data_IF_319935887481
#
_entry.id   IF_319935887481
#
_cell.length_a   1.000
_cell.length_b   1.000
_cell.length_c   1.000
_cell.angle_alpha   90.00
_cell.angle_beta   90.00
_cell.angle_gamma   90.00
#
_symmetry.space_group_name_H-M   'P 1'
#
loop_
_entity.id
_entity.type
_entity.pdbx_description
1 polymer ?
#
# COMPACT_ATOMS: atom_id res chain seq x y z
N UNK A 1 11.62 21.56 6.62
CA UNK A 1 10.34 22.14 7.94
C UNK A 1 11.38 21.79 8.64
N UNK A 2 11.01 22.52 10.12
CA UNK A 2 11.61 22.29 11.08
C UNK A 2 10.89 21.68 11.96
N UNK A 3 11.98 20.47 12.69
CA UNK A 3 11.40 19.08 13.02
C UNK A 3 9.87 19.26 14.30
N UNK A 4 10.00 20.69 14.97
CA UNK A 4 9.28 20.42 15.98
C UNK A 4 7.63 20.43 15.42
N UNK A 5 7.76 21.58 14.03
CA UNK A 5 6.33 21.31 13.55
C UNK A 5 5.95 20.25 12.82
N UNK A 6 7.19 19.54 12.18
CA UNK A 6 6.83 18.59 11.59
C UNK A 6 6.15 17.38 12.30
N UNK A 7 7.24 17.52 13.75
CA UNK A 7 6.04 16.75 14.69
C UNK A 7 5.37 16.87 15.16
N UNK A 8 4.28 18.05 15.32
CA UNK A 8 3.32 18.95 16.30
C UNK A 8 2.14 18.71 15.17
N UNK A 9 2.32 18.52 14.02
CA UNK A 9 2.21 17.92 12.34
C UNK A 9 1.39 16.93 12.98
N UNK A 10 2.07 16.05 13.05
CA UNK A 10 1.90 14.66 13.15
C UNK A 10 1.12 14.52 14.04
N UNK A 11 1.11 14.85 15.46
CA UNK A 11 0.59 14.85 16.37
C UNK A 11 -0.87 15.42 16.38
N UNK A 12 -1.03 16.50 15.62
CA UNK A 12 -1.83 17.23 15.68
C UNK A 12 -3.42 16.09 15.08
N UNK A 13 -2.74 15.42 13.32
CA UNK A 13 -4.16 14.84 12.68
C UNK A 13 -3.96 13.45 13.40
N UNK A 14 -2.91 13.13 14.35
CA UNK A 14 -3.43 12.11 15.28
C UNK A 14 -4.20 12.14 15.84
N UNK A 15 -4.96 13.33 16.69
CA UNK A 15 -5.43 14.19 18.03
C UNK A 15 -7.29 13.67 16.88
N UNK A 16 -6.99 14.68 15.83
CA UNK A 16 -8.34 14.89 14.87
C UNK A 16 -8.36 13.44 14.59
N UNK A 17 -7.74 12.35 13.94
CA UNK A 17 -8.43 11.50 13.60
C UNK A 17 -8.79 10.42 14.29
N UNK A 18 -8.33 10.31 15.43
CA UNK A 18 -8.79 9.71 16.95
C UNK A 18 -10.17 10.23 17.32
N UNK A 19 -10.50 11.56 17.34
CA UNK A 19 -11.86 12.02 17.48
C UNK A 19 -12.93 11.56 16.93
N UNK A 20 -12.82 11.36 15.26
CA UNK A 20 -13.81 11.25 14.13
C UNK A 20 -13.81 9.94 14.19
N UNK A 21 -13.16 8.44 14.82
CA UNK A 21 -13.45 7.21 14.96
C UNK A 21 -14.82 6.97 15.45
N UNK A 22 -15.73 6.49 15.15
CA UNK A 22 -17.17 5.92 15.55
C UNK A 22 -16.81 4.64 16.69
N UNK A 23 -17.65 4.89 17.33
CA UNK A 23 -17.34 4.03 18.86
C UNK A 23 -17.67 2.67 17.96
N UNK A 24 -16.77 1.54 18.38
CA UNK A 24 -16.81 0.06 18.31
C UNK A 24 -18.00 -1.16 18.36
N UNK A 25 -18.32 -1.70 17.13
CA UNK A 25 -19.49 -2.23 17.63
C UNK A 25 -18.82 -4.03 16.27
N UNK A 26 -18.76 -4.36 17.29
CA UNK A 26 -18.42 -5.80 16.24
C UNK A 26 -18.06 -6.93 17.17
N UNK A 27 -18.10 -8.24 16.47
CA UNK A 27 -18.22 -9.43 17.49
C UNK A 27 -16.46 -9.83 17.23
N UNK A 28 -15.92 -9.97 18.18
CA UNK A 28 -14.60 -10.35 18.20
C UNK A 28 -14.81 -11.66 17.45
N UNK A 29 -13.97 -11.59 16.34
CA UNK A 29 -13.84 -13.37 15.82
C UNK A 29 -12.63 -14.03 16.71
N UNK A 30 -12.64 -15.10 17.07
CA UNK A 30 -11.95 -16.21 18.03
C UNK A 30 -10.41 -16.03 17.76
N UNK A 31 -9.82 -16.17 18.50
CA UNK A 31 -8.02 -16.32 18.30
C UNK A 31 -7.82 -17.24 17.35
N UNK A 32 -8.15 -18.64 17.73
CA UNK A 32 -7.94 -19.79 16.72
C UNK A 32 -8.53 -19.37 15.30
N UNK A 33 -9.72 -19.34 14.96
CA UNK A 33 -9.93 -18.65 13.74
C UNK A 33 -9.03 -17.77 12.84
N UNK A 34 -8.38 -16.71 13.56
CA UNK A 34 -7.68 -15.81 13.46
C UNK A 34 -6.03 -16.53 13.30
N UNK A 35 -5.71 -17.35 13.89
CA UNK A 35 -4.49 -17.94 13.60
C UNK A 35 -4.58 -18.99 12.56
N UNK A 36 -5.66 -19.60 12.07
CA UNK A 36 -6.13 -20.32 10.74
C UNK A 36 -5.79 -19.58 9.76
N UNK A 37 -6.38 -18.35 9.59
CA UNK A 37 -6.51 -17.87 8.81
C UNK A 37 -5.02 -16.99 8.15
N UNK A 38 -4.15 -16.35 9.39
CA UNK A 38 -3.22 -15.57 8.86
C UNK A 38 -1.70 -16.77 8.59
N UNK A 39 -2.16 -18.17 9.62
CA UNK A 39 -0.56 -19.18 9.20
C UNK A 39 -0.91 -20.16 8.22
N UNK A 40 -1.86 -19.84 7.45
CA UNK A 40 -2.49 -21.02 6.19
C UNK A 40 -1.33 -20.48 5.22
N UNK A 41 -0.72 -21.13 4.25
CA UNK A 41 -0.14 -21.13 3.17
C UNK A 41 -0.82 -20.60 2.19
N UNK A 42 -1.95 -20.36 1.98
CA UNK A 42 -3.13 -19.66 0.87
C UNK A 42 -3.42 -18.60 1.60
N UNK A 43 -3.00 -17.62 2.28
CA UNK A 43 -3.31 -15.87 3.07
C UNK A 43 -2.67 -15.49 1.79
N UNK A 44 -1.55 -15.16 1.17
CA UNK A 44 -1.40 -14.59 0.02
C UNK A 44 -1.07 -15.94 -1.02
N UNK A 45 -2.23 -16.23 -1.79
CA UNK A 45 -1.95 -17.53 -2.94
C UNK A 45 -0.32 -16.79 -3.90
N UNK A 46 0.11 -18.24 -3.99
CA UNK A 46 1.58 -17.94 -5.39
C UNK A 46 0.85 -17.79 -6.06
N UNK A 47 0.22 -18.46 -6.67
CA UNK A 47 -0.85 -17.93 -8.40
C UNK A 47 -1.45 -16.64 -8.02
N UNK A 48 -1.49 -15.75 -9.10
CA UNK A 48 -2.24 -14.33 -9.72
C UNK A 48 -3.32 -14.67 -10.43
N UNK A 49 -4.04 -14.37 -11.06
CA UNK A 49 -4.74 -14.53 -12.17
C UNK A 49 -4.92 -12.97 -12.37
N UNK A 50 -4.64 -12.47 -14.04
CA UNK A 50 -5.10 -11.20 -14.07
C UNK A 50 -6.31 -10.83 -13.73
N UNK A 51 -6.77 -9.53 -13.74
CA UNK A 51 -7.67 -9.17 -13.94
C UNK A 51 -8.72 -8.50 -14.57
N UNK A 52 -10.13 -9.18 -14.23
CA UNK A 52 -11.19 -9.42 -15.85
C UNK A 52 -11.60 -7.61 -15.60
N UNK A 53 -10.93 -7.08 -16.19
CA UNK A 53 -11.20 -5.03 -15.71
C UNK A 53 -12.29 -4.83 -16.72
N UNK A 54 -13.41 -4.02 -16.23
CA UNK A 54 -14.57 -3.13 -16.94
C UNK A 54 -14.13 -1.97 -16.91
N UNK A 55 -14.29 -1.46 -18.46
CA UNK A 55 -14.14 0.29 -17.86
C UNK A 55 -15.57 0.81 -17.81
N UNK A 56 -15.96 2.04 -16.99
CA UNK A 56 -16.84 2.17 -16.43
C UNK A 56 -16.68 3.93 -16.97
N UNK A 57 -16.03 4.09 -18.04
CA UNK A 57 -15.19 5.49 -18.33
C UNK A 57 -13.96 5.58 -18.84
N UNK A 58 -13.94 6.43 -18.99
CA UNK A 58 -12.26 6.90 -20.16
C UNK A 58 -11.53 6.54 -19.04
N UNK A 59 -11.50 6.75 -17.92
CA UNK A 59 -10.61 6.84 -16.80
C UNK A 59 -10.75 5.71 -15.93
N UNK A 60 -12.11 5.64 -15.46
CA UNK A 60 -12.90 4.54 -14.38
C UNK A 60 -12.63 3.08 -14.74
N UNK A 61 -11.92 2.24 -14.26
CA UNK A 61 -12.40 0.84 -13.89
C UNK A 61 -12.86 0.43 -13.16
N UNK A 62 -13.20 -0.95 -13.14
CA UNK A 62 -13.85 -1.83 -11.57
C UNK A 62 -13.23 -3.39 -12.60
N UNK A 63 -13.08 -4.30 -11.46
CA UNK A 63 -13.46 -6.32 -11.64
C UNK A 63 -13.34 -6.40 -9.96
N UNK A 64 -14.05 -7.80 -10.61
CA UNK A 64 -14.07 -8.14 -8.94
C UNK A 64 -12.70 -8.91 -8.40
N UNK A 65 -12.95 -8.72 -6.77
CA UNK A 65 -11.76 -8.89 -6.41
C UNK A 65 -11.16 -10.51 -6.19
N UNK A 66 -10.31 -10.72 -6.33
CA UNK A 66 -9.76 -12.59 -6.61
C UNK A 66 -9.46 -13.15 -5.44
N UNK A 67 -9.46 -12.43 -4.39
CA UNK A 67 -9.74 -12.40 -2.44
C UNK A 67 -11.07 -11.95 -1.87
N UNK A 68 -12.46 -12.28 -2.29
CA UNK A 68 -12.92 -11.87 -1.49
C UNK A 68 -13.80 -11.78 -0.66
N UNK A 69 -13.94 -10.86 0.08
CA UNK A 69 -14.19 -10.87 1.40
C UNK A 69 -15.83 -11.24 1.97
N UNK A 70 -16.03 -11.32 3.17
CA UNK A 70 -17.54 -11.38 4.02
C UNK A 70 -18.21 -10.10 3.82
N UNK A 71 -17.67 -9.18 3.07
CA UNK A 71 -18.41 -7.92 3.12
C UNK A 71 -18.71 -7.71 1.25
N UNK A 72 -20.01 -7.68 1.08
CA UNK A 72 -19.85 -7.47 -0.60
C UNK A 72 -19.53 -6.33 -1.12
N UNK A 73 -19.43 -5.04 -0.72
CA UNK A 73 -19.53 -4.16 -1.03
C UNK A 73 -17.71 -3.68 -1.18
N UNK A 74 -17.07 -4.63 -0.45
CA UNK A 74 -15.40 -4.68 -0.67
C UNK A 74 -15.16 -5.49 -1.35
N UNK A 75 -15.84 -6.41 -2.31
CA UNK A 75 -15.19 -7.34 -3.13
C UNK A 75 -15.04 -6.73 -5.01
N UNK A 76 -15.62 -5.67 -5.10
CA UNK A 76 -15.48 -4.79 -6.07
C UNK A 76 -14.31 -4.15 -6.10
N UNK A 77 -13.35 -4.17 -7.11
CA UNK A 77 -11.76 -3.34 -6.99
C UNK A 77 -12.58 -2.08 -7.79
N UNK A 78 -12.38 -0.59 -7.36
CA UNK A 78 -12.50 0.25 -8.31
C UNK A 78 -11.40 0.82 -8.49
N UNK A 79 -10.74 1.63 -9.46
CA UNK A 79 -9.94 2.12 -9.60
C UNK A 79 -9.63 3.06 -10.75
N UNK A 80 -8.42 4.18 -11.70
CA UNK A 80 -8.41 4.62 -12.32
C UNK A 80 -7.46 4.30 -12.96
N UNK A 81 -7.25 4.55 -14.76
CA UNK A 81 -6.73 4.20 -15.57
C UNK A 81 -6.02 5.11 -16.05
N UNK A 82 -4.93 6.12 -16.24
CA UNK A 82 -4.65 7.22 -17.00
C UNK A 82 -3.60 6.69 -18.02
N UNK A 83 -3.82 6.81 -19.32
CA UNK A 83 -2.97 6.23 -20.28
C UNK A 83 -2.27 6.93 -20.84
N UNK A 84 -1.45 7.01 -21.16
CA UNK A 84 -0.59 8.03 -22.50
C UNK A 84 -1.09 7.65 -23.61
N UNK A 85 -1.36 8.41 -24.30
CA UNK A 85 -2.45 9.26 -25.23
C UNK A 85 -2.51 7.98 -26.64
N UNK A 86 -1.01 7.86 -27.20
CA UNK A 86 -1.21 7.15 -28.44
C UNK A 86 0.02 5.84 -27.93
N UNK A 87 -0.74 4.43 -28.14
CA UNK A 87 0.20 3.00 -28.10
C UNK A 87 0.36 3.06 -26.22
N UNK A 88 -0.86 3.15 -25.05
CA UNK A 88 -0.49 3.30 -24.28
C UNK A 88 -0.06 1.65 -23.99
N UNK A 89 -0.76 0.27 -24.33
CA UNK A 89 0.07 -0.74 -23.89
C UNK A 89 1.69 -0.73 -24.54
N UNK A 90 2.51 -0.43 -25.11
CA UNK A 90 3.61 0.08 -25.19
C UNK A 90 4.65 0.59 -24.27
N UNK A 91 3.77 1.40 -23.25
CA UNK A 91 4.43 1.90 -22.36
C UNK A 91 4.04 1.33 -21.50
N UNK A 92 5.16 1.83 -20.07
CA UNK A 92 5.49 0.88 -18.81
C UNK A 92 4.48 1.89 -18.24
N UNK A 93 3.88 0.90 -17.33
CA UNK A 93 2.89 1.15 -16.15
C UNK A 93 3.08 1.58 -14.69
N UNK A 94 2.59 2.63 -13.64
CA UNK A 94 3.07 2.87 -12.15
C UNK A 94 1.55 2.36 -12.05
N UNK A 95 1.59 1.57 -11.01
CA UNK A 95 0.64 1.20 -9.80
C UNK A 95 0.79 2.09 -8.86
N UNK A 96 -0.04 3.36 -8.67
CA UNK A 96 -0.07 4.34 -7.24
C UNK A 96 -1.31 3.51 -6.30
N UNK A 97 -0.72 3.38 -4.84
CA UNK A 97 -0.84 3.19 -3.66
C UNK A 97 -1.40 3.89 -2.55
N UNK A 98 -2.50 4.05 -2.27
CA UNK A 98 -2.73 5.95 -1.15
C UNK A 98 -2.64 5.03 -0.08
N UNK A 99 -2.34 5.68 1.19
CA UNK A 99 -2.19 5.50 2.32
C UNK A 99 -3.48 5.61 2.95
N UNK A 100 -3.51 4.93 4.45
CA UNK A 100 -4.99 4.68 4.90
C UNK A 100 -5.68 6.85 5.39
N UNK A 101 -6.40 6.04 5.05
CA UNK A 101 -7.85 7.32 4.75
C UNK A 101 -7.71 8.07 4.34
N UNK A 102 -6.92 8.37 2.85
CA UNK A 102 -6.20 9.16 2.48
C UNK A 102 -7.30 10.03 1.48
N UNK A 103 -8.59 10.14 1.58
CA UNK A 103 -9.37 10.71 0.76
C UNK A 103 -8.86 11.81 0.04
N UNK A 104 -8.82 12.56 0.78
CA UNK A 104 -8.51 14.24 0.01
C UNK A 104 -6.72 14.12 -0.83
N UNK A 105 -6.10 12.71 -0.61
CA UNK A 105 -5.08 12.57 -1.54
C UNK A 105 -5.55 11.67 -2.42
N UNK A 106 -6.39 10.71 -2.31
CA UNK A 106 -6.87 9.72 -3.92
C UNK A 106 -7.85 10.41 -4.40
N UNK A 107 -8.66 11.62 -4.21
CA UNK A 107 -9.20 12.66 -4.99
C UNK A 107 -8.26 13.59 -5.61
N UNK A 108 -7.63 14.31 -5.28
CA UNK A 108 -6.71 15.67 -5.57
C UNK A 108 -5.63 15.15 -6.27
N UNK A 109 -4.74 14.21 -5.13
CA UNK A 109 -3.41 14.42 -5.39
C UNK A 109 -3.11 13.44 -5.98
N UNK A 110 -3.54 12.20 -6.16
CA UNK A 110 -3.29 11.12 -6.90
C UNK A 110 -3.25 11.27 -8.55
N UNK A 111 -4.76 11.72 -9.04
CA UNK A 111 -4.43 12.49 -9.80
C UNK A 111 -3.86 13.11 -10.72
N UNK A 112 -3.26 14.33 -9.88
CA UNK A 112 -2.21 14.84 -9.96
C UNK A 112 -0.96 14.21 -10.53
N UNK A 113 -0.46 13.40 -9.70
CA UNK A 113 0.58 12.39 -9.21
C UNK A 113 0.67 11.41 -10.81
N UNK A 114 -0.81 10.85 -11.58
CA UNK A 114 -0.93 10.39 -12.33
C UNK A 114 -0.71 10.83 -13.85
N UNK A 115 -1.20 12.31 -13.94
CA UNK A 115 -0.90 13.54 -15.11
C UNK A 115 0.76 13.55 -14.86
N UNK A 116 1.43 13.52 -13.97
CA UNK A 116 2.62 13.67 -13.87
C UNK A 116 3.62 12.50 -14.60
N UNK A 117 3.10 11.35 -13.87
CA UNK A 117 3.62 10.04 -14.79
C UNK A 117 3.20 9.65 -15.84
N UNK A 118 2.10 10.65 -16.72
CA UNK A 118 2.07 10.32 -18.00
C UNK A 118 2.88 10.92 -18.95
N UNK A 119 2.82 12.69 -18.22
CA UNK A 119 3.97 13.64 -19.37
C UNK A 119 5.56 12.59 -19.07
N UNK A 120 5.73 11.91 -18.02
CA UNK A 120 6.81 11.37 -18.35
C UNK A 120 6.60 10.04 -19.39
N UNK A 121 5.99 9.74 -19.82
CA UNK A 121 5.89 8.78 -20.93
C UNK A 121 5.33 7.21 -20.10
N UNK A 122 4.65 7.32 -18.91
CA UNK A 122 4.55 6.13 -18.31
C UNK A 122 2.40 6.18 -18.17
N UNK A 123 2.14 4.94 -18.23
CA UNK A 123 0.86 4.92 -17.60
C UNK A 123 0.93 4.77 -16.36
N UNK A 124 -0.51 5.60 -15.76
CA UNK A 124 -0.19 5.40 -14.08
C UNK A 124 -1.81 4.91 -13.90
N UNK A 125 -2.13 3.80 -12.54
CA UNK A 125 -3.14 2.94 -12.50
C UNK A 125 -3.35 3.35 -10.86
N UNK A 126 -4.63 3.90 -10.22
CA UNK A 126 -4.79 4.05 -8.89
C UNK A 126 -6.01 3.07 -8.40
N UNK A 127 -5.68 2.70 -7.70
CA UNK A 127 -6.51 1.52 -6.31
C UNK A 127 -7.38 2.23 -5.75
N UNK A 128 -8.64 2.06 -5.16
CA UNK A 128 -9.20 1.90 -4.36
C UNK A 128 -8.93 0.62 -3.87
N UNK A 129 -7.56 1.02 -2.21
CA UNK A 129 -7.49 -0.08 -1.54
C UNK A 129 -9.09 -0.98 -0.53
N UNK A 130 -8.87 -2.03 -0.43
CA UNK A 130 -9.82 -3.06 0.81
C UNK A 130 -10.76 -2.19 2.08
N UNK A 131 -11.74 -2.04 1.96
CA UNK A 131 -12.62 -0.98 3.26
C UNK A 131 -12.24 0.72 2.94
N UNK A 132 -11.58 0.99 1.54
CA UNK A 132 -11.79 2.31 1.07
C UNK A 132 -12.65 2.96 0.31
N UNK A 133 -13.00 4.45 0.52
CA UNK A 133 -13.81 5.29 -0.50
C UNK A 133 -15.19 4.23 -0.72
N UNK A 134 -15.82 3.68 -1.70
CA UNK A 134 -16.57 3.42 -2.35
C UNK A 134 -16.91 1.79 -1.80
N UNK A 135 -15.79 1.12 -1.35
CA UNK A 135 -15.67 0.16 -0.64
C UNK A 135 -15.82 -0.41 0.66
N UNK A 136 -16.23 0.52 0.87
CA UNK A 136 -17.21 0.66 2.60
C UNK A 136 -18.03 0.21 2.59
N UNK A 137 -18.19 -0.29 4.09
CA UNK A 137 -19.81 -1.05 4.18
C UNK A 137 -20.67 0.17 4.95
N UNK A 138 -21.85 0.07 4.20
CA UNK A 138 -22.57 1.06 4.28
C UNK A 138 -23.44 0.93 5.67
N UNK A 139 -23.29 -0.03 6.63
CA UNK A 139 -23.81 -0.69 8.06
C UNK A 139 -22.60 0.32 9.14
N UNK A 140 -21.64 0.12 9.08
CA UNK A 140 -20.52 0.11 9.50
C UNK A 140 -19.26 1.12 9.05
N UNK A 141 -19.83 2.59 10.18
CA UNK A 141 -19.30 3.69 9.75
C UNK A 141 -17.47 3.84 9.35
N UNK A 142 -16.96 3.43 8.55
CA UNK A 142 -16.08 3.54 8.19
C UNK A 142 -14.94 2.14 8.66
N UNK A 143 -13.70 2.55 8.29
CA UNK A 143 -13.03 0.92 8.56
C UNK A 143 -12.65 1.54 10.55
N UNK A 144 -13.34 0.56 10.94
CA UNK A 144 -13.05 0.32 12.27
C UNK A 144 -11.16 -0.41 12.61
N UNK A 145 -10.67 0.14 13.32
CA UNK A 145 -9.20 -1.20 13.77
C UNK A 145 -9.26 -1.42 14.76
N UNK A 146 -10.15 -2.57 14.75
CA UNK A 146 -10.28 -3.35 15.98
C UNK A 146 -9.80 -4.96 15.55
N UNK A 147 -10.01 -4.91 14.49
CA UNK A 147 -9.30 -6.84 14.45
C UNK A 147 -8.26 -6.76 13.49
N UNK A 148 -7.19 -7.25 14.23
CA UNK A 148 -6.22 -7.53 13.81
C UNK A 148 -5.99 -8.82 12.46
N UNK A 149 -7.11 -9.39 12.74
CA UNK A 149 -7.21 -10.74 11.49
C UNK A 149 -8.01 -9.31 10.14
N UNK A 150 -9.13 -8.45 10.31
CA UNK A 150 -9.33 -7.92 9.28
C UNK A 150 -8.50 -7.04 8.69
N UNK A 151 -7.08 -6.26 9.96
CA UNK A 151 -6.05 -6.09 8.68
C UNK A 151 -5.43 -6.79 8.17
N UNK A 152 -5.30 -8.12 8.74
CA UNK A 152 -4.81 -9.24 8.16
C UNK A 152 -5.18 -9.64 6.37
N UNK A 153 -6.47 -9.87 7.09
CA UNK A 153 -7.30 -10.25 5.65
C UNK A 153 -7.14 -9.31 4.61
N UNK A 154 -7.47 -7.49 4.67
CA UNK A 154 -7.74 -6.78 4.05
C UNK A 154 -6.15 -6.43 3.78
N UNK A 155 -4.72 -6.96 4.01
CA UNK A 155 -3.62 -6.92 3.26
C UNK A 155 -3.50 -8.15 2.06
N UNK A 156 -3.83 -9.10 2.61
CA UNK A 156 -4.08 -10.77 1.84
C UNK A 156 -4.84 -10.16 0.51
N UNK A 157 -5.99 -9.49 0.78
CA UNK A 157 -6.63 -8.94 -0.29
C UNK A 157 -6.39 -7.91 -1.31
N UNK A 158 -5.47 -6.80 -0.42
CA UNK A 158 -4.97 -5.60 -1.36
C UNK A 158 -3.54 -6.10 -2.42
N UNK A 159 -3.07 -7.01 -1.48
CA UNK A 159 -1.91 -7.99 -2.31
C UNK A 159 -2.37 -8.65 -3.26
N UNK A 160 -3.22 -9.42 -3.71
CA UNK A 160 -3.98 -10.39 -4.69
C UNK A 160 -4.33 -9.15 -5.75
N UNK A 161 -5.23 -8.04 -4.83
CA UNK A 161 -5.65 -7.14 -5.96
C UNK A 161 -4.76 -6.27 -6.68
N UNK A 162 -4.17 -6.02 -5.92
CA UNK A 162 -2.06 -5.15 -7.03
C UNK A 162 -1.88 -6.31 -7.69
N UNK A 163 -1.60 -7.95 -7.74
CA UNK A 163 -1.11 -8.45 -8.72
C UNK A 163 -2.15 -9.18 -9.49
N UNK A 164 -3.16 -9.22 -9.38
CA UNK A 164 -4.08 -9.03 -10.79
C UNK A 164 -4.08 -8.10 -11.46
N UNK A 165 -4.18 -6.83 -10.81
CA UNK A 165 -3.99 -5.89 -11.95
C UNK A 165 -2.26 -5.71 -12.92
N UNK A 166 -1.75 -5.26 -12.19
CA UNK A 166 -0.20 -6.09 -12.54
C UNK A 166 -0.01 -7.09 -13.86
N UNK A 167 -0.79 -7.94 -13.55
CA UNK A 167 -0.80 -9.41 -14.64
C UNK A 167 -1.88 -8.95 -15.64
N UNK A 168 -2.63 -8.17 -15.19
CA UNK A 168 -3.47 -7.41 -16.66
C UNK A 168 -2.48 -6.19 -17.50
N UNK A 169 -2.09 -5.74 -16.68
CA UNK A 169 -1.30 -4.20 -17.26
C UNK A 169 -0.13 -5.25 -17.83
N UNK A 170 0.15 -6.26 -17.56
CA UNK A 170 1.63 -6.57 -18.18
C UNK A 170 0.65 -7.52 -19.73
N UNK A 171 0.10 -8.26 -19.45
CA UNK A 171 -1.32 -8.76 -21.02
C UNK A 171 -2.00 -7.93 -22.06
N UNK A 172 -2.11 -6.61 -21.29
CA UNK A 172 -2.35 -5.30 -22.14
C UNK A 172 -0.88 -4.97 -23.14
N UNK A 173 -0.01 -5.46 -22.78
CA UNK A 173 1.43 -5.35 -23.72
C UNK A 173 2.53 -4.29 -23.13
N UNK A 174 1.83 -3.67 -21.49
CA UNK A 174 2.84 -2.91 -21.04
C UNK A 174 4.25 -3.64 -20.32
N UNK A 175 5.55 -3.30 -20.93
CA UNK A 175 6.45 -4.13 -20.93
C UNK A 175 7.16 -3.89 -19.75
N UNK A 176 6.56 -3.11 -19.13
CA UNK A 176 6.87 -3.09 -17.15
C UNK A 176 5.85 -2.51 -16.53
N UNK A 177 6.20 -2.90 -15.13
CA UNK A 177 4.99 -1.99 -13.90
C UNK A 177 5.73 -2.31 -12.84
N UNK A 178 5.86 -0.99 -12.04
CA UNK A 178 6.19 -0.55 -11.16
C UNK A 178 5.13 -0.28 -9.97
N UNK A 179 5.08 -0.42 -8.48
CA UNK A 179 4.89 0.05 -7.91
C UNK A 179 5.27 1.03 -6.71
N UNK A 180 4.24 2.30 -6.25
CA UNK A 180 4.33 3.61 -5.70
C UNK A 180 3.37 3.44 -4.48
N UNK A 181 3.79 3.66 -3.75
CA UNK A 181 2.85 3.70 -2.30
C UNK A 181 3.74 4.28 -1.33
N UNK A 182 2.24 4.87 -0.71
CA UNK A 182 2.43 5.83 0.58
C UNK A 182 2.28 5.45 1.79
N UNK A 183 2.71 5.52 2.68
CA UNK A 183 2.25 4.78 4.30
C UNK A 183 1.32 3.38 4.42
N UNK A 184 0.27 3.12 4.65
CA UNK A 184 -0.09 1.60 4.11
C UNK A 184 0.49 1.45 2.81
N UNK A 185 -0.32 2.30 2.01
CA UNK A 185 0.15 2.18 0.59
C UNK A 185 1.92 1.87 0.12
N UNK A 186 2.75 2.33 1.03
CA UNK A 186 3.66 1.99 0.70
C UNK A 186 4.29 0.10 1.43
N UNK A 187 3.35 0.16 2.58
CA UNK A 187 3.84 -1.23 3.58
C UNK A 187 2.66 -2.13 1.89
N UNK A 188 1.86 -2.20 1.88
CA UNK A 188 1.21 -2.72 0.17
C UNK A 188 2.26 -2.93 -0.65
N UNK A 189 2.92 -2.31 -1.55
CA UNK A 189 3.87 -2.05 -2.19
C UNK A 189 5.09 -3.09 -1.74
N UNK A 190 5.48 -3.34 -0.57
CA UNK A 190 6.29 -3.67 -0.03
C UNK A 190 6.26 -4.98 0.12
N UNK A 191 4.79 -5.49 0.50
CA UNK A 191 4.10 -6.93 0.71
C UNK A 191 4.12 -7.11 -0.73
N UNK A 192 3.56 -6.71 -1.78
CA UNK A 192 3.79 -7.31 -2.60
C UNK A 192 4.75 -7.70 -3.58
N UNK A 193 6.45 -7.14 -3.36
CA UNK A 193 7.11 -6.97 -4.18
C UNK A 193 8.03 -8.44 -3.36
N UNK A 194 7.60 -8.84 -1.89
CA UNK A 194 7.57 -9.84 -1.40
C UNK A 194 7.34 -11.37 -2.03
N UNK A 195 6.16 -11.11 -2.80
CA UNK A 195 5.36 -11.89 -3.21
C UNK A 195 5.10 -12.15 -4.56
N UNK A 196 5.64 -11.36 -5.48
CA UNK A 196 5.38 -10.88 -6.89
C UNK A 196 6.66 -10.70 -7.15
N UNK A 197 7.67 -11.03 -8.25
CA UNK A 197 8.44 -10.58 -8.92
C UNK A 197 8.32 -9.80 -10.36
N UNK A 198 6.69 -9.47 -10.95
CA UNK A 198 6.89 -8.81 -12.48
C UNK A 198 6.84 -7.29 -12.04
N UNK A 199 6.47 -6.63 -11.12
CA UNK A 199 6.79 -5.44 -10.67
C UNK A 199 8.44 -5.42 -10.83
N UNK A 200 8.72 -4.46 -11.83
CA UNK A 200 10.63 -4.22 -11.86
C UNK A 200 10.92 -3.00 -10.40
N UNK A 201 10.19 -2.38 -10.47
CA UNK A 201 10.20 -1.31 -9.05
C UNK A 201 9.47 -1.46 -8.19
N UNK A 202 9.94 -0.82 -7.50
CA UNK A 202 8.79 -0.33 -5.67
C UNK A 202 9.48 0.76 -5.51
N UNK A 203 8.59 2.07 -4.95
CA UNK A 203 8.57 2.99 -4.18
C UNK A 203 7.89 3.46 -3.13
N UNK A 204 8.42 3.38 -1.71
CA UNK A 204 7.88 2.98 -0.61
C UNK A 204 7.91 4.36 0.46
N UNK A 205 7.23 5.38 -0.36
CA UNK A 205 7.16 6.66 0.55
C UNK A 205 6.65 6.53 2.18
N UNK A 206 7.35 6.81 2.78
CA UNK A 206 7.28 6.83 4.85
C UNK A 206 6.21 5.65 5.00
N UNK A 207 6.69 4.58 4.23
CA UNK A 207 6.32 3.33 4.65
C UNK A 207 5.94 2.56 5.90
N UNK A 208 5.12 2.25 6.33
CA UNK A 208 5.01 1.22 7.63
C UNK A 208 5.52 -0.15 7.71
N UNK A 209 6.51 -0.68 8.37
CA UNK A 209 6.89 -1.77 8.08
C UNK A 209 6.86 -3.26 8.95
N UNK A 210 5.89 -2.42 10.36
CA UNK A 210 5.67 -3.77 10.92
C UNK A 210 4.56 -3.78 11.76
N UNK A 211 3.41 -4.56 11.62
CA UNK A 211 2.57 -4.74 12.08
C UNK A 211 1.97 -3.97 13.48
N UNK A 212 3.21 -3.89 14.56
CA UNK A 212 3.08 -3.33 15.73
C UNK A 212 3.42 -1.75 15.82
N UNK A 213 3.79 -1.41 14.77
CA UNK A 213 4.02 0.13 14.58
C UNK A 213 2.39 0.70 14.64
N UNK A 214 1.57 0.38 13.88
CA UNK A 214 0.38 1.58 13.66
C UNK A 214 -0.42 1.06 15.04
N UNK A 215 0.11 0.35 15.67
CA UNK A 215 -0.50 0.09 17.45
C UNK A 215 -0.20 0.87 18.24
N UNK A 216 0.83 1.63 18.12
CA UNK A 216 0.80 2.54 19.27
C UNK A 216 -0.59 3.15 20.02
N UNK A 217 -0.13 3.28 21.15
CA UNK A 217 -1.63 3.12 22.26
C UNK A 217 -1.79 5.04 22.18
N UNK A 218 -1.05 5.67 20.75
CA UNK A 218 -1.27 6.96 20.94
C UNK A 218 -2.14 6.99 19.85
N UNK A 219 -2.34 6.76 19.23
CA UNK A 219 -3.28 6.80 18.10
C UNK A 219 -4.70 6.34 17.87
N UNK A 220 -5.31 5.47 18.93
CA UNK A 220 -6.47 4.25 19.21
C UNK A 220 -7.49 5.47 20.68
N UNK A 221 -8.60 5.74 20.63
CA UNK A 221 -9.53 6.07 21.05
C UNK A 221 -8.99 4.98 22.28
N UNK A 222 -9.88 5.58 23.66
CA UNK A 222 -9.84 4.75 24.43
C UNK A 222 -10.37 3.50 24.81
N UNK A 223 -11.74 3.52 24.31
CA UNK A 223 -12.76 2.44 23.95
C UNK A 223 -11.74 1.14 22.68
N UNK A 224 -11.17 1.56 21.51
CA UNK A 224 -10.40 1.22 20.70
C UNK A 224 -9.15 0.40 21.89
N UNK A 225 -8.73 1.30 22.45
CA UNK A 225 -7.44 1.10 23.10
C UNK A 225 -7.55 -0.28 24.10
N UNK A 226 -8.79 0.05 24.85
CA UNK A 226 -9.30 -1.33 25.98
C UNK A 226 -9.61 -2.59 25.05
N UNK A 227 -10.09 -2.39 23.81
CA UNK A 227 -10.91 -3.84 22.83
C UNK A 227 -9.11 -4.04 22.75
N UNK A 228 -8.27 -3.48 22.25
CA UNK A 228 -6.75 -3.64 21.38
C UNK A 228 -5.86 -3.88 22.51
N UNK A 229 -5.90 -3.88 24.38
CA UNK A 229 -5.01 -4.45 24.86
C UNK A 229 -5.52 -5.64 25.49
N UNK A 230 -7.52 -6.35 25.34
CA UNK A 230 -8.16 -7.22 25.36
C UNK A 230 -7.47 -8.50 24.87
N UNK A 231 -6.35 -7.89 23.56
CA UNK A 231 -6.43 -8.79 22.73
C UNK A 231 -5.25 -9.01 22.41
N UNK A 232 -3.99 -8.28 23.86
CA UNK A 232 -2.79 -8.52 23.65
C UNK A 232 -2.26 -9.81 23.71
N UNK A 233 -2.70 -10.99 24.53
CA UNK A 233 -2.48 -12.14 24.43
C UNK A 233 -2.51 -12.81 23.18
N UNK A 234 -3.49 -12.31 22.53
CA UNK A 234 -4.04 -13.00 21.05
C UNK A 234 -2.75 -12.26 20.38
N UNK A 235 -2.54 -11.45 20.12
CA UNK A 235 -1.22 -10.40 19.21
C UNK A 235 0.03 -11.43 19.90
N UNK A 236 0.14 -11.84 20.68
CA UNK A 236 1.79 -11.74 21.27
C UNK A 236 1.59 -13.57 20.86
N UNK A 237 0.72 -14.17 20.34
CA UNK A 237 0.45 -15.63 19.85
C UNK A 237 0.38 -15.80 18.53
N UNK A 238 0.12 -14.85 17.73
CA UNK A 238 0.05 -14.67 16.17
C UNK A 238 1.53 -14.44 16.08
N UNK A 239 1.83 -15.28 15.12
CA UNK A 239 3.35 -14.84 14.61
C UNK A 239 2.68 -14.11 12.99
N UNK A 240 3.12 -12.87 13.28
CA UNK A 240 2.95 -12.05 12.10
C UNK A 240 3.83 -11.57 11.25
N UNK A 241 4.94 -12.53 11.22
CA UNK A 241 6.46 -12.50 10.33
C UNK A 241 5.50 -12.72 8.94
N UNK A 242 4.56 -13.23 8.67
CA UNK A 242 4.47 -12.98 7.24
C UNK A 242 3.54 -11.36 6.57
N UNK A 243 3.55 -10.74 8.01
CA UNK A 243 3.11 -9.36 7.41
C UNK A 243 3.83 -8.35 7.92
N UNK A 244 5.37 -8.68 8.36
CA UNK A 244 5.86 -7.88 8.86
C UNK A 244 7.36 -7.91 7.63
N UNK A 245 7.34 -6.48 6.64
CA UNK A 245 8.28 -6.63 5.95
C UNK A 245 9.87 -6.26 6.07
N UNK A 246 10.16 -6.88 7.77
CA UNK A 246 11.48 -6.82 8.12
C UNK A 246 11.82 -8.36 8.27
N UNK A 247 11.03 -9.31 8.24
CA UNK A 247 11.17 -10.93 8.52
C UNK A 247 10.66 -11.35 6.70
N UNK A 248 10.54 -10.51 5.95
CA UNK A 248 10.08 -11.06 4.65
C UNK A 248 11.09 -10.73 3.42
N UNK A 249 11.66 -11.20 2.32
CA UNK A 249 12.79 -10.72 0.77
C UNK A 249 11.44 -10.12 0.28
N UNK A 250 12.11 -8.97 -0.37
CA UNK A 250 11.52 -8.78 -1.91
C UNK A 250 12.24 -9.89 -2.74
N UNK A 251 11.47 -10.20 -3.98
CA UNK A 251 11.45 -10.82 -5.17
C UNK A 251 12.11 -10.21 -5.89
N UNK A 252 12.31 -8.77 -5.99
CA UNK A 252 13.12 -7.71 -6.89
C UNK A 252 14.38 -7.49 -6.72
N UNK A 253 14.93 -6.77 -7.43
CA UNK A 253 16.49 -6.65 -7.09
C UNK A 253 16.63 -5.30 -6.17
N UNK A 254 17.28 -5.02 -5.22
CA UNK A 254 17.46 -4.52 -4.23
C UNK A 254 17.88 -2.91 -4.96
N UNK A 255 18.51 -2.56 -6.09
CA UNK A 255 18.75 -1.60 -6.85
C UNK A 255 17.05 -1.26 -7.37
N UNK A 256 16.18 -1.90 -7.20
CA UNK A 256 14.83 -1.38 -8.05
C UNK A 256 14.01 -0.96 -7.15
N UNK A 257 14.66 -1.45 -5.50
CA UNK A 257 13.75 -0.67 -4.60
C UNK A 257 14.37 0.87 -3.98
N UNK A 258 12.80 1.93 -3.46
CA UNK A 258 13.30 3.11 -2.61
C UNK A 258 12.61 3.54 -2.11
N UNK A 259 13.50 3.46 -0.79
CA UNK A 259 13.13 4.04 0.47
C UNK A 259 12.38 5.66 0.26
N UNK A 260 11.63 6.12 0.85
CA UNK A 260 11.94 8.04 1.30
C UNK A 260 11.25 7.99 2.65
N UNK A 261 11.92 8.05 3.44
CA UNK A 261 11.62 8.38 4.84
C UNK A 261 11.63 10.05 5.71
N UNK A 262 10.61 9.50 5.90
CA UNK A 262 10.54 10.88 6.97
C UNK A 262 11.80 11.15 8.34
N UNK A 263 13.01 12.02 8.62
CA UNK A 263 13.35 12.10 9.61
C UNK A 263 12.59 12.35 11.06
N UNK A 264 11.75 12.92 10.74
CA UNK A 264 10.82 13.62 11.94
C UNK A 264 9.29 12.50 11.82
N UNK A 265 9.15 11.73 11.27
CA UNK A 265 7.96 10.37 11.37
C UNK A 265 8.09 10.03 12.35
N UNK A 266 6.50 10.03 13.33
CA UNK A 266 6.46 10.16 14.49
C UNK A 266 5.30 8.92 14.75
N UNK A 267 4.73 7.83 13.35
CA UNK A 267 4.09 7.08 13.21
C UNK A 267 4.77 5.73 13.09
N UNK A 268 5.69 5.88 11.82
CA UNK A 268 6.36 5.20 11.11
C UNK A 268 7.60 4.57 11.90
N UNK A 269 7.89 3.38 12.09
CA UNK A 269 9.23 3.08 12.50
C UNK A 269 10.64 3.27 11.33
N UNK A 270 11.69 3.77 12.32
CA UNK A 270 12.92 4.24 11.01
C UNK A 270 12.92 2.92 9.99
N UNK A 271 13.30 3.18 9.08
CA UNK A 271 12.97 1.81 8.03
C UNK A 271 14.59 1.27 7.58
N UNK A 272 15.09 1.78 8.57
CA UNK A 272 16.81 1.60 8.36
C UNK A 272 17.04 -0.22 8.95
N UNK A 273 15.87 -1.13 9.68
CA UNK A 273 16.38 -2.69 9.75
C UNK A 273 16.00 -2.84 8.73
N UNK A 274 14.30 -2.29 8.26
CA UNK A 274 14.35 -2.90 6.70
C UNK A 274 15.13 -3.07 5.54
N UNK A 275 16.00 -2.08 5.83
CA UNK A 275 17.08 -1.44 4.73
C UNK A 275 18.04 -2.54 4.80
N UNK A 276 18.65 -2.66 6.13
CA UNK A 276 19.60 -3.93 6.12
C UNK A 276 19.08 -5.30 5.67
N UNK A 277 17.78 -5.87 6.07
CA UNK A 277 17.39 -7.19 5.97
C UNK A 277 17.44 -7.10 4.37
N UNK A 278 17.31 -5.91 3.69
CA UNK A 278 16.48 -6.01 2.16
C UNK A 278 18.25 -6.04 1.40
N UNK A 279 18.98 -6.07 2.03
CA UNK A 279 20.90 -5.96 1.34
C UNK A 279 20.29 -4.59 0.77
N UNK A 280 20.47 -3.81 1.67
CA UNK A 280 20.47 -2.39 1.78
C UNK A 280 20.09 -1.76 0.89
N UNK A 281 18.66 -1.33 -0.14
CA UNK A 281 18.36 -0.22 -0.63
C UNK A 281 18.43 1.08 -0.55
N UNK A 282 18.24 1.63 -2.08
CA UNK A 282 18.38 3.38 -1.98
C UNK A 282 17.65 3.42 -0.75
N UNK A 283 18.16 5.01 -0.47
CA UNK A 283 17.24 5.89 0.94
C UNK A 283 17.01 6.98 0.81
N UNK A 284 16.16 7.48 0.72
CA UNK A 284 16.23 8.77 0.77
C UNK A 284 15.53 9.50 1.89
N UNK A 285 16.33 10.44 2.77
CA UNK A 285 15.70 10.70 3.90
C UNK A 285 15.62 12.36 3.98
N UNK A 286 14.19 12.49 4.44
CA UNK A 286 13.37 13.87 4.13
C UNK A 286 13.40 14.75 5.33
N UNK A 287 13.42 16.13 5.42
CA UNK A 287 12.95 16.85 6.84
C UNK A 287 11.60 16.84 7.17
N UNK A 288 10.84 15.88 7.39
CA UNK A 288 8.79 15.43 6.94
C UNK A 288 9.23 14.70 7.59
N UNK A 289 7.94 14.90 8.76
CA UNK A 289 7.24 13.88 9.46
C UNK A 289 6.16 12.79 9.16
N UNK A 290 5.24 12.26 8.83
CA UNK A 290 4.17 10.89 8.25
C UNK A 290 3.37 12.11 7.55
N UNK A 291 2.45 12.94 8.39
CA UNK A 291 1.60 13.46 7.61
C UNK A 291 1.68 15.05 6.99
N UNK A 292 3.23 15.34 7.23
CA UNK A 292 3.75 16.68 6.84
C UNK A 292 4.25 16.42 5.14
N UNK A 293 4.90 15.20 5.24
CA UNK A 293 5.55 14.59 3.99
C UNK A 293 3.99 14.66 3.36
N UNK A 294 3.01 14.12 3.33
CA UNK A 294 1.68 13.62 2.57
C UNK A 294 1.04 15.16 2.58
N UNK A 295 0.95 15.74 3.76
CA UNK A 295 0.01 17.37 3.29
C UNK A 295 0.48 18.33 2.70
N UNK A 296 2.02 18.85 2.87
CA UNK A 296 3.01 20.00 2.01
C UNK A 296 3.53 19.29 1.22
N UNK A 297 3.07 18.96 0.25
CA UNK A 297 3.74 19.07 -1.12
C UNK A 297 4.74 18.11 -1.23
N UNK A 298 5.17 17.41 -0.50
CA UNK A 298 6.79 16.76 -0.44
C UNK A 298 6.39 15.66 -1.44
N UNK A 299 5.48 15.03 -1.92
CA UNK A 299 4.97 14.25 -2.71
C UNK A 299 5.49 15.18 -4.40
N UNK A 300 5.01 16.64 -3.78
CA UNK A 300 4.90 17.19 -5.67
C UNK A 300 6.72 17.79 -5.41
N UNK A 301 7.28 17.52 -4.28
CA UNK A 301 8.70 17.97 -4.43
C UNK A 301 9.46 17.04 -5.08
N UNK A 302 8.97 15.81 -4.34
CA UNK A 302 9.78 14.26 -5.11
C UNK A 302 9.14 13.85 -6.11
N UNK A 303 8.09 14.30 -6.76
CA UNK A 303 8.15 13.85 -7.77
C UNK A 303 8.91 13.70 -9.40
N UNK A 304 9.08 14.68 -9.55
CA UNK A 304 10.35 15.23 -10.70
C UNK A 304 11.91 13.67 -10.35
N UNK A 305 11.88 13.97 -9.11
CA UNK A 305 13.40 13.00 -8.17
C UNK A 305 12.82 11.28 -8.43
N UNK A 306 11.63 11.30 -7.97
CA UNK A 306 10.80 9.40 -8.72
C UNK A 306 10.80 9.63 -9.40
N UNK A 307 10.63 9.85 -10.43
CA UNK A 307 10.18 9.74 -12.11
C UNK A 307 11.81 9.58 -12.65
N UNK A 308 12.32 10.07 -12.58
CA UNK A 308 14.56 10.36 -12.98
C UNK A 308 14.40 8.96 -12.45
N UNK A 309 14.37 8.78 -11.16
CA UNK A 309 14.83 7.11 -10.59
C UNK A 309 13.97 6.09 -11.08
N UNK A 310 13.18 6.01 -11.35
CA UNK A 310 12.04 4.85 -12.32
C UNK A 310 12.23 4.96 -13.57
N UNK A 311 12.48 5.86 -14.46
CA UNK A 311 12.70 6.00 -16.05
C UNK A 311 13.67 5.31 -16.28
N UNK A 312 14.99 5.26 -16.01
CA UNK A 312 16.10 3.95 -16.18
C UNK A 312 15.55 2.48 -16.03
N UNK A 313 14.87 2.64 -14.91
CA UNK A 313 14.53 0.84 -14.80
C UNK A 313 13.05 0.48 -15.71
N UNK A 314 12.58 1.48 -15.60
CA UNK A 314 11.01 1.30 -16.36
C UNK A 314 11.51 1.30 -17.67
N UNK A 315 12.38 1.27 -18.51
CA UNK A 315 12.58 1.91 -19.90
C UNK A 315 13.57 0.16 -20.36
N UNK A 316 14.31 -0.04 -19.18
CA UNK A 316 14.86 -1.59 -19.48
C UNK A 316 14.18 -2.46 -20.02
N UNK A 317 14.37 -3.49 -21.33
CA UNK A 317 13.70 -4.37 -21.80
C UNK A 317 13.87 -5.51 -20.76
N UNK A 318 12.79 -6.36 -20.86
CA UNK A 318 12.99 -7.04 -19.70
C UNK A 318 14.32 -7.88 -19.95
N UNK A 319 14.45 -8.15 -18.73
CA UNK A 319 15.81 -9.30 -18.81
C UNK A 319 14.61 -10.58 -18.74
N UNK A 320 14.26 -11.27 -19.93
CA UNK A 320 14.10 -12.97 -19.98
C UNK A 320 14.93 -13.64 -19.69
N UNK A 321 15.40 -13.86 -18.26
CA UNK A 321 15.63 -14.98 -17.35
C UNK A 321 15.88 -16.22 -18.18
N UNK A 322 16.68 -16.02 -18.79
CA UNK A 322 17.14 -17.67 -19.73
C UNK A 322 17.48 -19.01 -19.21
N UNK A 323 17.34 -18.93 -18.12
CA UNK A 323 18.24 -20.08 -16.65
C UNK A 323 16.66 -21.12 -16.60
N UNK A 324 15.70 -21.18 -17.22
CA UNK A 324 14.75 -22.13 -17.41
C UNK A 324 15.00 -23.34 -18.17
N UNK A 325 15.79 -24.10 -18.62
CA UNK A 325 16.13 -25.15 -19.14
C UNK A 325 16.97 -26.77 -17.72
#
# INVERSE_FOLDING_TARGET
MIAPLAKLMDWSVLQLSSIRQPPFSGQAVGLEEALKLVDGPDFIPAESSPAQIEFAGPLQFRFPSPRPSTVPENNIVYGRLYRCLESWQERPAIILLHGWNSALSHRFRFPWIARCCMRAGFNAATLELPFHFQRRSHGHGGLHVPYFLQLAEMRAQAVAEIRALTGWLLQQGCPAVALWGASYGGWLAGLTACRDARPIAVVMAVPVIRMKSVSSDRILRPSVRQAWQAQRVARERLDLTALNLVSLRPLIPRQNILLIEGVHDVLAEPTEELRRQWGQPEIWRVPHGHFSFSLIGAPCLMMKRVLRWLTPRLNQPAVMDQSAH
#
